data_IF_965035390273
#
_entry.id   IF_965035390273
#
_cell.length_a   1.000
_cell.length_b   1.000
_cell.length_c   1.000
_cell.angle_alpha   90.00
_cell.angle_beta   90.00
_cell.angle_gamma   90.00
#
_symmetry.space_group_name_H-M   'P 1'
#
loop_
_entity.id
_entity.type
_entity.pdbx_description
1 polymer ?
#
# COMPACT_ATOMS: atom_id res chain seq x y z
N UNK A 1 -9.56 -1.80 -16.94
CA UNK A 1 -8.46 -2.35 -16.85
C UNK A 1 -8.87 -3.63 -16.14
N UNK A 2 -8.53 -4.86 -17.09
CA UNK A 2 -9.40 -6.10 -16.26
C UNK A 2 -8.01 -7.15 -16.03
N UNK A 3 -7.07 -6.57 -16.50
CA UNK A 3 -5.57 -7.39 -16.70
C UNK A 3 -4.78 -7.21 -15.92
N UNK A 4 -3.82 -7.60 -15.01
CA UNK A 4 -2.63 -7.27 -14.37
C UNK A 4 -1.82 -6.99 -15.37
N UNK A 5 -1.15 -5.88 -15.37
CA UNK A 5 0.39 -5.12 -16.51
C UNK A 5 1.48 -6.60 -16.15
N UNK A 6 1.68 -6.25 -14.79
CA UNK A 6 2.98 -7.63 -14.11
C UNK A 6 2.80 -8.87 -14.75
N UNK A 7 1.88 -10.04 -14.31
CA UNK A 7 1.68 -11.22 -14.50
C UNK A 7 0.67 -11.76 -15.59
N UNK A 8 -0.48 -10.76 -16.23
CA UNK A 8 -1.40 -11.16 -16.81
C UNK A 8 -2.61 -11.69 -16.14
N UNK A 9 -2.76 -11.76 -15.02
CA UNK A 9 -3.59 -12.20 -14.11
C UNK A 9 -5.10 -11.42 -14.10
N UNK A 10 -6.14 -11.89 -13.58
CA UNK A 10 -7.51 -11.13 -13.15
C UNK A 10 -7.28 -10.17 -12.40
N UNK A 11 -8.14 -8.83 -12.52
CA UNK A 11 -7.96 -7.86 -11.49
C UNK A 11 -9.38 -7.72 -10.73
N UNK A 12 -9.49 -7.19 -9.61
CA UNK A 12 -10.59 -7.79 -8.41
C UNK A 12 -10.30 -6.09 -8.12
N UNK A 13 -11.78 -5.29 -8.44
CA UNK A 13 -12.23 -3.73 -7.84
C UNK A 13 -12.34 -4.37 -5.85
N UNK A 14 -11.53 -3.83 -5.27
CA UNK A 14 -11.90 -3.86 -3.64
C UNK A 14 -11.26 -2.47 -3.02
N UNK A 15 -11.86 -2.31 -1.84
CA UNK A 15 -11.21 -1.95 -1.11
C UNK A 15 -10.32 -2.56 0.45
N UNK A 16 -8.71 -1.59 0.07
CA UNK A 16 -7.93 -2.02 1.29
C UNK A 16 -8.50 -1.85 2.44
N UNK A 17 -8.55 -2.75 3.31
CA UNK A 17 -8.40 -1.88 4.78
C UNK A 17 -7.17 -1.24 5.56
N UNK A 18 -5.97 -1.39 5.03
CA UNK A 18 -4.62 -1.46 5.75
C UNK A 18 -3.62 -0.84 3.98
N UNK A 19 -3.55 0.21 4.04
CA UNK A 19 -2.53 0.30 2.65
C UNK A 19 -1.15 0.92 3.11
N UNK A 20 -0.10 0.44 3.48
CA UNK A 20 1.15 0.83 3.50
C UNK A 20 2.14 1.48 2.77
N UNK A 21 2.22 2.94 2.48
CA UNK A 21 2.51 3.73 1.42
C UNK A 21 4.32 4.00 1.90
N UNK A 22 4.71 3.53 0.96
CA UNK A 22 6.86 3.89 1.72
C UNK A 22 6.76 4.94 1.30
N UNK A 23 7.44 6.86 1.65
CA UNK A 23 7.82 7.97 0.99
C UNK A 23 9.06 8.20 2.12
N UNK A 24 9.87 8.87 1.03
CA UNK A 24 11.14 9.06 2.08
C UNK A 24 11.91 7.98 3.12
N UNK A 25 11.68 7.43 3.27
CA UNK A 25 12.32 6.53 4.42
C UNK A 25 10.88 6.52 5.55
N UNK A 26 9.88 7.12 5.10
CA UNK A 26 8.59 6.81 6.05
C UNK A 26 7.94 5.71 5.42
N UNK A 27 6.78 4.99 6.77
CA UNK A 27 6.02 4.39 6.08
C UNK A 27 4.22 5.57 7.08
N UNK A 28 3.71 5.31 5.85
CA UNK A 28 2.75 6.09 6.11
C UNK A 28 1.39 4.93 5.60
N UNK A 29 0.19 5.23 6.99
CA UNK A 29 -1.07 3.80 7.11
C UNK A 29 -2.14 4.48 6.21
N UNK A 30 -2.77 3.93 5.01
CA UNK A 30 -3.72 4.70 4.45
C UNK A 30 -4.54 3.83 4.59
N UNK A 31 -6.21 4.17 5.48
CA UNK A 31 -7.57 2.97 5.12
C UNK A 31 -8.66 3.19 4.60
N UNK A 32 -9.51 1.84 3.96
CA UNK A 32 -10.04 2.15 3.15
C UNK A 32 -10.04 2.57 1.76
N UNK A 33 -9.02 2.31 0.67
CA UNK A 33 -8.08 2.28 0.01
C UNK A 33 -8.85 1.82 -1.37
N UNK A 34 -9.47 2.21 -2.00
CA UNK A 34 -10.29 1.67 -3.02
C UNK A 34 -9.06 1.28 -4.40
N UNK A 35 -8.66 0.05 -4.69
CA UNK A 35 -7.80 -0.21 -5.66
C UNK A 35 -8.23 -1.65 -6.61
N UNK A 36 -7.53 -1.92 -7.61
CA UNK A 36 -7.82 -3.44 -8.09
C UNK A 36 -6.67 -3.82 -7.73
N UNK A 37 -6.89 -4.84 -7.43
CA UNK A 37 -5.88 -6.27 -6.61
C UNK A 37 -5.62 -7.34 -7.83
N UNK A 38 -4.67 -7.69 -7.83
CA UNK A 38 -4.65 -8.81 -8.78
C UNK A 38 -4.91 -10.31 -7.57
N UNK A 39 -5.34 -10.93 -7.96
CA UNK A 39 -5.72 -12.18 -7.18
C UNK A 39 -4.64 -13.36 -7.56
N UNK A 40 -4.06 -13.46 -8.31
CA UNK A 40 -2.41 -13.97 -8.69
C UNK A 40 -1.66 -13.59 -8.06
N UNK A 41 -1.09 -12.65 -8.29
CA UNK A 41 0.15 -12.14 -7.19
C UNK A 41 0.01 -10.97 -6.59
N UNK A 42 -0.99 -10.41 -6.66
CA UNK A 42 -1.01 -9.66 -5.37
C UNK A 42 -0.56 -8.10 -5.18
N UNK A 43 -0.43 -7.63 -6.83
CA UNK A 43 -0.18 -6.69 -7.51
C UNK A 43 -1.23 -5.24 -7.42
N UNK A 44 -1.22 -3.71 -7.30
CA UNK A 44 -2.09 -3.27 -6.21
C UNK A 44 -2.11 -2.18 -7.22
N UNK A 45 -3.21 -1.50 -7.96
CA UNK A 45 -3.45 -0.41 -8.93
C UNK A 45 -4.34 0.19 -8.11
N UNK A 46 -3.83 1.85 -8.44
CA UNK A 46 -4.89 2.76 -7.79
C UNK A 46 -5.18 3.52 -9.08
N UNK A 47 -6.51 3.85 -9.04
CA UNK A 47 -6.75 4.95 -9.63
C UNK A 47 -5.82 6.35 -9.28
N UNK A 48 -6.21 7.36 -10.42
CA UNK A 48 -5.42 8.16 -10.63
C UNK A 48 -5.22 9.19 -9.62
N UNK A 49 -7.00 9.30 -8.96
CA UNK A 49 -7.64 10.58 -8.41
C UNK A 49 -6.67 10.05 -7.04
N UNK A 50 -7.13 8.64 -6.29
CA UNK A 50 -6.73 8.02 -5.14
C UNK A 50 -5.26 8.11 -4.99
N UNK A 51 -3.83 7.86 -6.00
CA UNK A 51 -2.41 7.84 -6.43
C UNK A 51 -2.36 9.55 -6.02
N UNK A 52 -3.06 10.37 -6.36
CA UNK A 52 -2.76 11.75 -6.45
C UNK A 52 -3.32 12.01 -4.77
N UNK A 53 -4.30 11.32 -4.08
CA UNK A 53 -5.06 12.12 -3.28
C UNK A 53 -3.67 11.42 -2.02
N UNK A 54 -3.42 9.99 -2.12
CA UNK A 54 -2.48 9.86 -1.10
C UNK A 54 -0.81 10.26 -1.13
N UNK A 55 -0.39 10.99 -2.19
CA UNK A 55 0.89 11.45 -2.54
C UNK A 55 0.48 12.89 -1.97
N UNK A 56 -0.43 13.64 -2.03
CA UNK A 56 -1.00 14.96 -1.41
C UNK A 56 -0.89 15.21 0.07
N UNK A 57 -1.30 14.05 0.34
CA UNK A 57 -1.93 13.53 1.68
C UNK A 57 -0.14 13.86 2.66
N UNK A 58 0.64 13.38 2.05
CA UNK A 58 2.05 13.17 2.26
C UNK A 58 2.98 13.93 2.21
N UNK A 59 2.89 14.89 0.97
CA UNK A 59 3.86 15.81 0.90
C UNK A 59 3.18 16.92 1.65
N UNK A 60 2.07 17.15 1.68
CA UNK A 60 1.26 18.16 2.49
C UNK A 60 1.64 18.12 4.55
N UNK A 61 1.89 16.90 4.83
CA UNK A 61 2.05 16.02 5.90
C UNK A 61 0.44 16.69 6.69
N UNK A 62 -0.24 16.10 6.61
CA UNK A 62 -1.64 16.25 6.84
C UNK A 62 -1.73 15.32 8.01
N UNK A 63 -2.51 15.30 8.94
CA UNK A 63 -2.43 15.21 10.11
C UNK A 63 -3.45 13.59 10.35
N UNK A 64 -2.79 13.04 10.80
CA UNK A 64 -2.80 11.74 10.69
C UNK A 64 -4.17 11.21 11.82
N UNK A 65 -5.73 10.34 11.30
CA UNK A 65 -6.07 10.12 12.24
C UNK A 65 -5.98 9.23 13.12
N UNK A 66 -4.66 8.54 13.55
CA UNK A 66 -4.10 7.93 14.68
C UNK A 66 -2.87 7.70 14.25
N UNK A 67 -1.69 7.35 15.29
CA UNK A 67 -0.43 6.66 14.85
C UNK A 67 -0.66 5.03 15.52
N UNK A 68 -0.29 4.09 14.22
CA UNK A 68 -0.79 2.50 14.88
C UNK A 68 0.73 2.33 15.12
N UNK A 69 0.86 1.26 16.58
CA UNK A 69 1.62 0.83 17.11
C UNK A 69 2.22 -0.45 16.06
N UNK A 70 3.16 -0.50 15.40
CA UNK A 70 3.82 -1.96 14.25
C UNK A 70 5.02 -2.76 15.16
N UNK A 71 4.79 -4.13 15.40
CA UNK A 71 6.08 -4.54 15.87
C UNK A 71 7.41 -4.74 14.50
N UNK A 72 8.63 -4.51 15.34
CA UNK A 72 9.66 -4.77 14.30
C UNK A 72 10.30 -5.91 14.42
N UNK A 73 10.26 -6.74 13.48
CA UNK A 73 11.09 -8.05 13.73
C UNK A 73 12.78 -8.19 12.74
N UNK A 74 13.85 -8.14 13.37
CA UNK A 74 15.20 -8.25 13.01
C UNK A 74 14.78 -9.74 12.80
N UNK A 75 15.57 -9.95 11.08
CA UNK A 75 16.48 -10.87 11.20
C UNK A 75 17.96 -11.07 11.15
N UNK A 76 18.46 -9.93 11.10
CA UNK A 76 20.33 -10.36 11.20
C UNK A 76 20.33 -11.06 12.67
N UNK A 77 19.35 -11.44 13.33
CA UNK A 77 19.39 -12.13 14.86
C UNK A 77 19.02 -13.18 15.01
N UNK A 78 18.62 -14.26 13.77
CA UNK A 78 17.78 -15.23 13.84
C UNK A 78 17.99 -16.23 12.39
N UNK A 79 18.95 -15.51 11.67
CA UNK A 79 19.73 -16.67 10.29
C UNK A 79 21.57 -16.68 10.82
N UNK A 80 21.30 -18.51 10.94
CA UNK A 80 23.12 -18.09 11.51
C UNK A 80 23.79 -18.49 9.87
N UNK A 81 24.54 -17.94 9.72
CA UNK A 81 25.92 -18.10 8.63
C UNK A 81 25.92 -19.20 7.62
#
# INVERSE_FOLDING_TARGET
MDKCNFCGGELRTTTLQHFDYLWQNKTFRFENVPAHVCDACGEKYFDANISQAMNKAVINKEDPKRFDKIPVLDLQTSVPA
#
